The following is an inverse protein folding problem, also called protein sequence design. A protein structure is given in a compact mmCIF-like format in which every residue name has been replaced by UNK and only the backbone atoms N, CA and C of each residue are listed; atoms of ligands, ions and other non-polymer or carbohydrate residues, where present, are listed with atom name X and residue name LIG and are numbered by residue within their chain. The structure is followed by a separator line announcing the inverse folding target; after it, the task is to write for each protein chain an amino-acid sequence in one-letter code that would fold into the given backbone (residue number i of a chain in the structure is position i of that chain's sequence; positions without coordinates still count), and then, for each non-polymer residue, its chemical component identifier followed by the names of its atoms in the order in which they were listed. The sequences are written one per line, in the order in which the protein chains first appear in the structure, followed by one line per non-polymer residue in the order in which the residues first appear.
data_IF_909305410271
#
_entry.id   IF_909305410271
#
_cell.length_a   1.000
_cell.length_b   1.000
_cell.length_c   1.000
_cell.angle_alpha   90.00
_cell.angle_beta   90.00
_cell.angle_gamma   90.00
#
_symmetry.space_group_name_H-M   'P 1'
#
loop_
_entity.id
_entity.type
_entity.pdbx_description
1 polymer ?
#
# COMPACT_ATOMS: atom_id res chain seq x y z
N UNK A 1 -1.10 -3.12 -44.67
CA UNK A 1 -0.86 -2.97 -43.29
C UNK A 1 0.62 -4.46 -42.49
N UNK A 2 1.01 -3.41 -41.91
CA UNK A 2 2.20 -4.40 -41.44
C UNK A 2 1.69 -5.07 -39.94
N UNK A 3 2.50 -6.15 -40.47
CA UNK A 3 2.11 -7.53 -39.31
C UNK A 3 1.78 -6.74 -37.75
N UNK A 4 1.18 -7.06 -36.79
CA UNK A 4 1.18 -7.00 -35.53
C UNK A 4 2.14 -7.89 -34.74
N UNK A 5 3.06 -7.02 -34.01
CA UNK A 5 4.22 -7.71 -33.50
C UNK A 5 3.69 -8.74 -32.73
N UNK A 6 4.67 -10.12 -32.51
CA UNK A 6 4.08 -10.92 -31.86
C UNK A 6 3.85 -10.85 -30.35
N UNK A 7 4.67 -10.00 -29.57
CA UNK A 7 4.39 -10.02 -28.36
C UNK A 7 3.05 -9.47 -27.84
N UNK A 8 2.57 -8.05 -28.72
CA UNK A 8 0.86 -7.99 -28.98
C UNK A 8 0.32 -8.31 -28.90
N UNK A 9 0.18 -9.34 -30.20
CA UNK A 9 -0.29 -10.30 -30.33
C UNK A 9 -0.57 -10.99 -29.11
N UNK A 10 0.06 -11.74 -28.44
CA UNK A 10 0.44 -12.61 -27.26
C UNK A 10 -0.21 -11.81 -25.76
N UNK A 11 0.13 -10.81 -26.04
CA UNK A 11 -0.57 -9.99 -24.80
C UNK A 11 -2.44 -9.71 -24.64
N UNK A 12 -2.48 -9.11 -26.27
CA UNK A 12 -4.09 -9.25 -25.98
C UNK A 12 -4.94 -10.26 -25.98
N UNK A 13 -4.12 -11.60 -26.61
CA UNK A 13 -4.28 -12.80 -26.06
C UNK A 13 -4.69 -13.30 -24.52
N UNK A 14 -3.58 -13.02 -23.82
CA UNK A 14 -3.32 -13.29 -22.63
C UNK A 14 -4.90 -12.52 -21.71
N UNK A 15 -4.49 -11.09 -21.79
CA UNK A 15 -6.04 -10.51 -20.92
C UNK A 15 -7.13 -10.62 -21.13
N UNK A 16 -7.50 -11.65 -21.88
CA UNK A 16 -8.95 -12.44 -21.83
C UNK A 16 -9.43 -12.76 -20.40
N UNK A 17 -8.33 -12.64 -19.28
CA UNK A 17 -8.72 -12.96 -18.09
C UNK A 17 -9.64 -11.64 -17.56
N UNK A 18 -10.50 -11.78 -16.70
CA UNK A 18 -11.18 -10.09 -16.31
C UNK A 18 -10.58 -9.48 -15.08
N UNK A 19 -9.67 -8.79 -15.63
CA UNK A 19 -8.60 -8.10 -14.82
C UNK A 19 -9.06 -6.79 -14.44
N UNK A 20 -10.33 -6.26 -14.93
CA UNK A 20 -11.06 -4.59 -15.01
C UNK A 20 -12.32 -4.74 -13.73
N UNK A 21 -12.25 -3.82 -12.55
CA UNK A 21 -13.51 -3.35 -11.66
C UNK A 21 -15.09 -3.48 -12.64
N UNK A 22 -15.91 -3.95 -12.28
CA UNK A 22 -15.99 -4.19 -10.71
C UNK A 22 -15.63 -5.42 -9.95
N UNK A 23 -15.12 -6.57 -11.23
CA UNK A 23 -15.05 -7.75 -10.67
C UNK A 23 -13.69 -8.76 -11.26
N UNK A 24 -12.60 -8.13 -10.53
CA UNK A 24 -11.45 -8.80 -10.75
C UNK A 24 -11.40 -9.98 -10.53
N UNK A 25 -10.76 -11.10 -11.24
CA UNK A 25 -10.59 -12.48 -11.03
C UNK A 25 -9.18 -13.01 -10.65
N UNK A 26 -8.70 -12.28 -9.64
CA UNK A 26 -7.37 -12.55 -9.08
C UNK A 26 -7.14 -12.16 -7.74
N UNK A 27 -6.53 -12.70 -6.96
CA UNK A 27 -6.78 -13.15 -5.73
C UNK A 27 -6.13 -11.39 -5.10
N UNK A 28 -4.69 -10.89 -5.82
CA UNK A 28 -4.12 -9.84 -5.75
C UNK A 28 -5.15 -8.56 -5.42
N UNK A 29 -5.85 -8.33 -5.90
CA UNK A 29 -6.90 -7.04 -6.54
C UNK A 29 -7.91 -7.02 -5.33
N UNK A 30 -8.13 -8.49 -4.73
CA UNK A 30 -9.53 -8.33 -3.69
C UNK A 30 -8.90 -8.92 -2.05
N UNK A 31 -6.99 -8.44 -1.83
CA UNK A 31 -6.42 -8.48 -0.69
C UNK A 31 -5.32 -8.89 -0.76
N UNK A 32 -5.24 -10.12 -1.61
CA UNK A 32 -3.67 -11.26 -1.38
C UNK A 32 -4.06 -12.07 -0.14
N UNK A 33 -4.91 -12.52 0.16
CA UNK A 33 -5.20 -13.12 1.52
C UNK A 33 -4.60 -14.84 1.14
N UNK A 34 -5.32 -15.50 -0.17
CA UNK A 34 -5.35 -16.61 -0.13
C UNK A 34 -4.23 -16.87 -1.13
N UNK A 35 -3.47 -16.24 -2.13
CA UNK A 35 -2.35 -16.30 -3.09
C UNK A 35 -1.11 -16.15 -2.51
N UNK A 36 -0.67 -14.97 -2.50
CA UNK A 36 1.41 -14.88 -2.33
C UNK A 36 1.47 -15.11 -1.01
N UNK A 37 0.72 -14.64 0.37
CA UNK A 37 0.70 -14.83 1.35
C UNK A 37 0.80 -15.84 1.82
N UNK A 38 -0.07 -16.96 1.41
CA UNK A 38 -0.05 -18.08 2.42
C UNK A 38 1.41 -19.12 1.59
N UNK A 39 1.10 -18.57 -0.29
CA UNK A 39 2.58 -19.56 -0.90
C UNK A 39 3.85 -19.32 -0.43
N UNK A 40 4.33 -17.68 0.17
CA UNK A 40 5.46 -18.03 0.73
C UNK A 40 5.74 -18.84 1.70
N UNK A 41 4.63 -19.38 2.52
CA UNK A 41 4.74 -19.97 3.69
C UNK A 41 4.93 -21.74 3.11
N UNK A 42 4.67 -22.17 2.12
CA UNK A 42 4.50 -23.17 1.39
C UNK A 42 5.85 -23.93 1.64
N UNK A 43 6.06 -25.48 1.60
CA UNK A 43 7.34 -25.92 1.14
C UNK A 43 8.02 -25.74 -0.13
N UNK A 44 6.44 -25.66 -1.00
CA UNK A 44 6.77 -25.83 -2.57
C UNK A 44 7.92 -24.13 -2.70
N UNK A 45 7.58 -23.34 -2.31
CA UNK A 45 8.30 -21.85 -2.36
C UNK A 45 9.73 -22.22 -1.75
N UNK A 46 9.39 -22.47 -0.44
CA UNK A 46 10.69 -22.18 0.23
C UNK A 46 11.57 -23.69 -0.42
N UNK A 47 11.16 -24.54 -1.21
CA UNK A 47 11.99 -25.58 -2.34
C UNK A 47 12.30 -24.37 -3.23
N UNK A 48 12.01 -23.57 -4.13
CA UNK A 48 12.37 -22.95 -5.23
C UNK A 48 13.55 -21.91 -4.92
N UNK A 49 14.05 -21.90 -3.27
CA UNK A 49 15.20 -20.79 -3.37
C UNK A 49 15.31 -19.70 -4.13
N UNK A 50 14.41 -18.84 -3.66
CA UNK A 50 14.36 -17.61 -4.36
C UNK A 50 15.16 -16.46 -3.72
N UNK A 51 16.09 -15.96 -4.19
CA UNK A 51 16.97 -15.06 -3.94
C UNK A 51 16.59 -13.74 -4.10
N UNK A 52 15.37 -13.38 -5.04
CA UNK A 52 14.94 -12.48 -5.28
C UNK A 52 13.71 -12.05 -5.77
N UNK A 53 13.00 -11.67 -6.18
CA UNK A 53 11.63 -11.33 -7.08
C UNK A 53 11.69 -9.62 -7.63
N UNK A 54 10.78 -9.42 -8.80
CA UNK A 54 10.67 -8.33 -9.09
C UNK A 54 8.70 -8.87 -9.43
N UNK A 55 8.27 -7.52 -8.74
CA UNK A 55 6.40 -7.33 -9.05
C UNK A 55 6.51 -6.16 -9.62
N UNK A 56 5.09 -6.00 -10.03
CA UNK A 56 4.03 -5.14 -10.49
C UNK A 56 5.09 -3.48 -9.96
N UNK A 57 5.15 -2.63 -10.71
CA UNK A 57 5.16 -0.93 -10.62
C UNK A 57 4.35 -0.13 -11.73
N UNK A 58 4.17 0.84 -11.45
CA UNK A 58 3.23 1.97 -11.95
C UNK A 58 3.70 2.57 -13.20
N UNK A 59 2.50 2.97 -13.89
CA UNK A 59 2.93 4.12 -15.14
C UNK A 59 3.38 5.48 -14.43
N UNK A 60 4.82 6.01 -15.22
CA UNK A 60 5.23 7.45 -15.06
C UNK A 60 4.43 8.61 -16.07
N UNK A 61 4.14 9.54 -15.87
CA UNK A 61 3.71 10.10 -17.14
C UNK A 61 4.85 11.19 -17.28
N UNK A 62 6.18 11.11 -16.84
CA UNK A 62 7.10 11.59 -17.30
C UNK A 62 7.97 10.39 -18.34
N UNK A 63 9.67 11.43 -18.41
CA UNK A 63 10.27 10.03 -18.78
C UNK A 63 11.11 9.04 -18.06
N UNK A 64 10.62 9.38 -17.06
CA UNK A 64 11.29 8.63 -15.43
C UNK A 64 10.39 7.30 -15.77
N UNK A 65 10.66 6.33 -14.54
CA UNK A 65 10.01 4.59 -14.04
C UNK A 65 10.14 4.81 -12.87
N UNK A 66 9.04 4.70 -12.40
CA UNK A 66 8.99 4.40 -11.09
C UNK A 66 9.79 3.00 -10.48
N UNK A 67 10.61 2.97 -9.48
CA UNK A 67 10.30 1.46 -8.28
C UNK A 67 10.52 1.59 -7.18
N UNK A 68 9.47 1.05 -6.66
CA UNK A 68 8.91 0.65 -5.29
C UNK A 68 9.74 -0.52 -4.76
N UNK A 69 10.06 -0.20 -3.46
CA UNK A 69 10.95 -0.85 -2.50
C UNK A 69 10.54 -1.15 -1.82
N UNK A 70 9.53 -0.65 -0.82
CA UNK A 70 8.59 -0.93 0.26
C UNK A 70 6.75 -0.14 -0.63
N UNK A 71 5.92 -0.30 0.84
CA UNK A 71 4.43 -0.01 0.94
C UNK A 71 4.13 0.25 1.93
N UNK A 72 3.51 1.33 1.85
CA UNK A 72 2.59 1.65 2.92
C UNK A 72 1.71 0.30 3.41
N UNK A 73 1.91 0.32 5.41
CA UNK A 73 0.86 -0.79 5.95
C UNK A 73 -0.52 -0.07 5.57
N UNK A 74 -1.15 -1.14 5.24
CA UNK A 74 -2.63 -1.04 4.86
C UNK A 74 -3.58 -1.17 6.63
N UNK A 75 -3.85 0.09 7.28
CA UNK A 75 -4.61 -0.62 8.36
C UNK A 75 -5.94 -0.13 9.20
N UNK A 76 -6.97 -0.08 8.43
CA UNK A 76 -8.18 0.58 8.70
C UNK A 76 -9.32 0.10 10.52
N UNK A 77 -9.25 1.00 10.76
CA UNK A 77 -9.57 1.16 12.26
C UNK A 77 -10.98 1.17 12.15
N UNK A 78 -11.67 0.34 13.76
CA UNK A 78 -12.96 1.00 13.39
C UNK A 78 -12.89 1.21 15.48
N UNK A 79 -13.31 2.94 15.55
CA UNK A 79 -13.33 2.98 16.92
C UNK A 79 -14.55 2.88 17.49
N UNK A 80 -14.70 2.75 18.29
CA UNK A 80 -16.24 2.49 19.54
C UNK A 80 -15.93 3.39 20.61
N UNK A 81 -17.22 4.63 20.28
CA UNK A 81 -17.17 5.19 21.65
C UNK A 81 -18.71 5.56 22.54
N UNK A 82 -18.56 4.63 23.39
CA UNK A 82 -19.46 4.07 24.43
C UNK A 82 -19.91 5.17 24.98
N UNK A 83 -21.19 6.03 25.70
CA UNK A 83 -21.68 7.04 26.43
C UNK A 83 -22.92 6.79 26.92
N UNK A 84 -23.08 7.69 27.74
CA UNK A 84 -24.29 8.18 28.41
C UNK A 84 -25.48 8.60 27.28
N UNK A 85 -26.78 7.43 27.48
CA UNK A 85 -27.67 7.50 26.59
C UNK A 85 -29.04 8.31 27.30
N UNK A 86 -30.15 8.95 26.72
CA UNK A 86 -30.98 9.68 26.96
C UNK A 86 -31.38 10.74 26.54
N UNK A 87 -32.51 11.63 27.18
CA UNK A 87 -33.50 12.38 26.09
C UNK A 87 -32.76 13.86 25.67
N UNK A 88 -32.57 13.97 24.23
CA UNK A 88 -31.61 14.44 23.72
C UNK A 88 -32.20 16.26 24.41
N UNK A 89 -33.22 16.83 25.24
CA UNK A 89 -33.61 17.70 25.98
C UNK A 89 -32.28 18.00 27.18
N UNK A 90 -31.70 17.19 27.55
CA UNK A 90 -31.03 16.93 28.39
C UNK A 90 -29.06 17.07 28.52
N UNK A 91 -28.81 18.13 29.48
CA UNK A 91 -27.01 18.20 29.77
C UNK A 91 -26.60 16.86 29.95
N UNK A 92 -26.58 15.76 29.11
CA UNK A 92 -25.96 14.30 29.34
C UNK A 92 -24.39 14.97 29.04
N UNK A 93 -23.78 14.30 30.53
CA UNK A 93 -22.34 14.11 30.55
C UNK A 93 -21.65 12.89 29.78
N UNK A 94 -20.12 12.36 29.69
CA UNK A 94 -19.91 11.36 29.03
C UNK A 94 -20.65 10.54 27.97
N UNK A 95 -21.26 11.38 27.31
CA UNK A 95 -21.71 10.86 25.87
C UNK A 95 -21.37 10.03 24.83
N UNK A 96 -21.27 9.38 23.80
CA UNK A 96 -20.59 8.77 22.78
C UNK A 96 -20.27 10.36 21.71
N UNK A 97 -21.40 10.90 21.84
CA UNK A 97 -21.16 12.13 20.67
C UNK A 97 -20.01 13.26 21.35
N UNK A 98 -19.19 13.15 22.62
CA UNK A 98 -18.59 13.90 22.82
C UNK A 98 -16.99 13.55 23.13
N UNK A 99 -17.02 12.05 23.23
CA UNK A 99 -16.14 11.19 22.74
C UNK A 99 -15.76 11.26 21.04
N UNK A 100 -16.74 10.64 20.08
CA UNK A 100 -16.30 10.52 19.10
C UNK A 100 -15.97 12.03 18.58
N UNK A 101 -16.12 13.03 19.14
CA UNK A 101 -15.89 14.25 18.59
C UNK A 101 -14.12 14.30 18.82
N UNK A 102 -13.88 14.18 19.93
CA UNK A 102 -12.01 14.25 20.16
C UNK A 102 -11.58 13.34 19.65
N UNK A 103 -12.07 11.72 19.33
CA UNK A 103 -11.47 11.10 18.38
C UNK A 103 -11.04 11.41 17.09
N UNK A 104 -11.60 11.70 16.57
CA UNK A 104 -12.39 12.67 14.94
C UNK A 104 -11.42 14.06 15.61
N UNK A 105 -11.18 14.68 15.70
CA UNK A 105 -10.35 15.83 16.04
C UNK A 105 -8.78 15.49 16.45
N UNK A 106 -8.57 14.26 17.09
CA UNK A 106 -7.46 13.70 17.51
C UNK A 106 -6.55 13.28 16.11
N UNK A 107 -7.69 12.43 15.49
CA UNK A 107 -7.05 11.94 13.97
C UNK A 107 -6.67 12.67 12.99
N UNK A 108 -7.64 13.74 12.55
CA UNK A 108 -7.47 14.72 11.50
C UNK A 108 -6.68 16.00 12.18
N UNK A 109 -6.32 15.92 13.08
CA UNK A 109 -4.88 16.73 13.79
C UNK A 109 -3.75 16.05 13.40
N UNK A 110 -3.69 14.60 13.73
CA UNK A 110 -2.73 13.95 12.95
C UNK A 110 -2.74 14.07 11.53
N UNK A 111 -3.68 14.03 10.79
CA UNK A 111 -3.74 13.74 9.21
C UNK A 111 -3.07 15.14 9.21
N UNK A 112 -3.55 16.13 9.74
CA UNK A 112 -3.00 17.73 8.95
C UNK A 112 -0.90 17.65 9.57
N UNK A 113 -0.75 17.51 10.59
CA UNK A 113 0.44 17.16 11.06
C UNK A 113 1.10 16.29 9.66
N UNK A 114 0.87 15.37 9.40
CA UNK A 114 1.29 14.27 7.94
C UNK A 114 1.27 15.28 7.03
N UNK A 115 0.25 15.82 6.18
CA UNK A 115 -0.06 16.47 5.13
C UNK A 115 0.74 17.89 5.37
N UNK A 116 0.91 18.31 6.37
CA UNK A 116 1.93 19.31 6.79
C UNK A 116 3.67 19.17 6.41
N UNK A 117 4.19 17.69 6.73
CA UNK A 117 5.05 17.69 6.57
C UNK A 117 5.73 17.01 5.36
N UNK A 118 4.50 16.34 4.45
CA UNK A 118 4.79 16.41 3.12
C UNK A 118 5.10 17.94 2.38
N UNK A 119 3.92 18.70 2.55
CA UNK A 119 4.10 19.78 1.72
C UNK A 119 5.54 20.52 2.35
N UNK A 120 6.02 20.64 3.65
CA UNK A 120 7.30 21.71 3.81
C UNK A 120 8.45 20.13 3.13
N UNK A 121 8.87 19.41 3.00
CA UNK A 121 9.50 18.91 2.81
C UNK A 121 9.73 18.32 1.33
N UNK A 122 9.96 18.65 0.74
CA UNK A 122 10.49 18.47 -1.20
C UNK A 122 11.14 17.25 -1.60
N UNK A 123 11.40 16.73 -0.41
CA UNK A 123 12.94 15.36 -0.65
C UNK A 123 11.45 14.50 -0.13
N UNK A 124 10.52 14.34 0.73
CA UNK A 124 9.09 13.46 1.15
C UNK A 124 8.35 12.92 -0.52
N UNK A 125 8.19 12.17 -0.42
CA UNK A 125 6.82 11.60 -1.29
C UNK A 125 5.76 11.26 -0.98
N UNK A 126 4.85 11.57 -1.60
CA UNK A 126 3.34 10.82 -0.38
C UNK A 126 3.52 9.59 0.25
N UNK A 127 4.17 8.82 -0.30
CA UNK A 127 4.65 7.40 0.48
C UNK A 127 5.54 7.05 1.89
N UNK A 128 6.14 8.62 1.87
CA UNK A 128 7.16 8.65 2.75
C UNK A 128 6.29 9.04 4.31
N UNK A 129 5.16 9.64 3.98
CA UNK A 129 4.25 10.16 5.37
C UNK A 129 3.09 8.91 5.59
N UNK A 130 2.76 9.13 6.66
CA UNK A 130 1.17 8.39 6.77
C UNK A 130 -0.22 8.92 6.68
N UNK A 131 -0.76 8.40 6.09
CA UNK A 131 -2.25 8.76 5.78
C UNK A 131 -3.40 8.47 7.19
N UNK A 132 -4.53 9.33 7.04
CA UNK A 132 -5.46 8.88 7.88
C UNK A 132 -6.84 9.66 6.96
N UNK A 133 -7.89 8.90 6.61
CA UNK A 133 -8.73 9.55 6.49
C UNK A 133 -10.28 8.92 7.14
N UNK A 134 -11.00 10.15 7.31
CA UNK A 134 -12.29 9.25 7.99
C UNK A 134 -13.38 8.96 6.90
N UNK A 135 -13.59 7.33 7.28
CA UNK A 135 -14.37 7.03 5.60
C UNK A 135 -15.97 6.09 5.92
N UNK A 136 -15.87 5.91 7.86
CA UNK A 136 -16.96 5.66 8.21
C UNK A 136 -17.67 6.58 9.03
N UNK A 137 -18.95 6.54 9.53
CA UNK A 137 -19.54 7.36 10.62
C UNK A 137 -21.02 6.56 10.86
N UNK A 138 -21.15 6.10 11.89
CA UNK A 138 -22.19 5.39 11.98
C UNK A 138 -22.54 5.27 13.74
N UNK A 139 -24.31 5.19 13.80
CA UNK A 139 -24.67 4.94 14.98
C UNK A 139 -26.00 6.00 15.32
N UNK A 140 -26.60 6.29 15.98
CA UNK A 140 -27.81 7.07 16.41
C UNK A 140 -29.08 6.18 16.27
N UNK A 141 -30.54 6.97 16.89
CA UNK A 141 -31.71 6.10 16.42
C UNK A 141 -32.74 6.89 16.53
N UNK A 142 -32.80 7.73 17.21
CA UNK A 142 -34.01 9.21 16.65
C UNK A 142 -33.33 10.44 17.19
N UNK A 143 -33.68 11.48 16.71
CA UNK A 143 -33.35 13.00 16.82
C UNK A 143 -33.49 13.24 18.18
N UNK A 144 -34.47 12.78 18.94
CA UNK A 144 -34.59 12.83 20.35
C UNK A 144 -33.82 12.60 21.38
N UNK A 145 -32.87 11.35 21.04
CA UNK A 145 -32.07 10.37 21.61
C UNK A 145 -30.41 10.55 21.58
N UNK A 146 -30.08 10.85 22.77
CA UNK A 146 -28.80 10.63 23.02
C UNK A 146 -28.46 9.14 22.88
N UNK A 147 -27.46 8.57 21.99
CA UNK A 147 -27.30 7.48 21.44
C UNK A 147 -26.22 6.47 23.01
N UNK A 148 -26.15 5.28 23.00
CA UNK A 148 -25.44 4.76 23.64
C UNK A 148 -23.87 4.82 23.33
N UNK A 149 -24.41 4.56 21.99
CA UNK A 149 -22.63 4.29 21.10
C UNK A 149 -22.38 5.25 20.10
N UNK A 150 -21.27 5.45 19.36
CA UNK A 150 -20.86 6.04 18.33
C UNK A 150 -19.89 5.53 17.65
N UNK A 151 -19.58 5.30 16.66
CA UNK A 151 -18.52 4.82 15.62
C UNK A 151 -18.16 5.02 15.19
N UNK A 152 -17.19 5.27 14.59
CA UNK A 152 -16.16 5.99 13.42
C UNK A 152 -15.24 5.02 12.68
N UNK A 153 -14.72 5.10 11.17
CA UNK A 153 -13.72 4.22 10.69
C UNK A 153 -13.18 5.03 10.67
N UNK A 154 -11.41 5.01 10.17
CA UNK A 154 -10.59 5.81 9.71
C UNK A 154 -10.07 4.75 8.57
N UNK A 155 -9.71 4.94 6.97
CA UNK A 155 -8.81 4.01 6.83
C UNK A 155 -7.04 5.00 6.80
N UNK A 156 -6.12 3.81 7.17
CA UNK A 156 -4.89 4.32 7.65
C UNK A 156 -3.97 3.69 6.84
N UNK A 157 -3.03 4.38 6.70
CA UNK A 157 -1.73 3.96 6.25
C UNK A 157 -0.52 4.24 6.25
N UNK A 158 0.35 3.66 7.05
CA UNK A 158 1.74 3.48 7.54
C UNK A 158 3.02 3.47 6.95
N UNK A 159 3.77 4.67 6.27
CA UNK A 159 4.92 4.47 5.39
C UNK A 159 5.94 3.14 6.63
N UNK A 160 6.32 2.73 5.83
CA UNK A 160 7.40 1.67 6.42
C UNK A 160 9.13 2.36 6.44
N UNK A 161 8.85 3.61 7.12
CA UNK A 161 9.60 4.07 7.55
C UNK A 161 9.78 4.35 9.06
N UNK A 162 8.14 4.36 9.62
CA UNK A 162 7.42 4.14 11.25
C UNK A 162 7.42 2.97 11.57
N UNK A 163 7.72 2.51 12.83
CA UNK A 163 7.88 1.60 13.81
C UNK A 163 6.16 1.20 13.75
N UNK A 164 5.39 0.86 13.40
CA UNK A 164 4.16 -0.12 14.21
C UNK A 164 3.58 -0.34 14.77
N UNK A 165 4.96 -0.69 15.84
CA UNK A 165 4.36 -0.62 17.47
C UNK A 165 4.34 0.82 18.31
N UNK A 166 5.02 1.53 17.51
CA UNK A 166 4.80 2.86 18.25
C UNK A 166 3.96 3.56 17.66
N UNK A 167 3.46 3.27 16.67
CA UNK A 167 2.24 3.83 16.02
C UNK A 167 0.65 3.35 16.66
N UNK A 168 0.65 2.14 16.56
CA UNK A 168 0.04 1.59 17.36
C UNK A 168 -0.44 2.06 19.16
N UNK A 169 0.81 2.43 20.05
CA UNK A 169 0.79 2.92 21.16
C UNK A 169 -0.14 4.11 20.91
N UNK A 170 0.40 4.82 19.71
CA UNK A 170 -0.04 6.32 19.32
C UNK A 170 -1.90 6.28 19.43
N UNK A 171 -1.58 5.51 18.65
CA UNK A 171 -3.79 5.24 18.35
C UNK A 171 -4.06 4.70 19.48
N UNK A 172 -3.49 3.98 20.45
CA UNK A 172 -4.33 3.60 21.49
C UNK A 172 -3.90 4.70 22.71
N UNK A 173 -3.25 5.47 22.65
CA UNK A 173 -3.19 7.08 23.27
C UNK A 173 -4.21 8.04 22.90
N UNK A 174 -4.12 8.20 21.33
CA UNK A 174 -5.58 9.08 21.16
C UNK A 174 -6.98 8.73 21.49
N UNK A 175 -6.99 7.39 21.38
CA UNK A 175 -8.55 6.55 22.00
C UNK A 175 -8.67 6.75 23.68
N UNK A 176 -8.01 6.77 23.77
CA UNK A 176 -8.08 6.66 25.59
C UNK A 176 -7.89 8.40 26.13
N UNK A 177 -7.67 9.10 25.19
CA UNK A 177 -7.56 10.68 25.12
C UNK A 177 -9.15 11.26 25.02
N UNK A 178 -9.72 9.92 24.41
CA UNK A 178 -11.15 10.90 23.97
C UNK A 178 -11.98 10.06 25.04
N UNK A 179 -11.88 9.03 26.09
CA UNK A 179 -12.06 8.54 26.98
C UNK A 179 -11.85 7.15 27.31
N UNK A 180 -12.02 6.60 28.70
CA UNK A 180 -11.25 5.79 29.46
C UNK A 180 -11.67 3.61 28.50
N UNK A 181 -12.99 4.01 28.04
CA UNK A 181 -13.89 3.07 27.26
C UNK A 181 -13.89 3.30 26.11
N UNK A 182 -13.33 4.47 25.56
CA UNK A 182 -12.88 4.36 24.11
C UNK A 182 -12.25 3.03 23.57
N UNK A 183 -12.66 2.63 22.53
CA UNK A 183 -11.50 1.22 21.96
C UNK A 183 -11.80 1.32 20.55
N UNK A 184 -10.55 0.24 20.38
CA UNK A 184 -10.78 0.04 18.47
C UNK A 184 -10.22 -0.96 18.18
N UNK A 185 -10.64 -1.27 16.87
CA UNK A 185 -10.60 -2.78 16.23
C UNK A 185 -9.99 -2.62 14.61
N UNK A 186 -9.14 -3.20 14.51
CA UNK A 186 -8.89 -3.37 13.30
C UNK A 186 -10.06 -3.90 12.33
N UNK A 187 -9.88 -3.69 10.93
CA UNK A 187 -11.29 -3.81 10.46
C UNK A 187 -10.95 -5.34 9.36
N UNK A 188 -9.72 -5.39 9.01
CA UNK A 188 -9.06 -6.17 7.97
C UNK A 188 -7.72 -6.93 8.58
N UNK A 189 -7.33 -6.11 8.72
CA UNK A 189 -5.60 -6.65 9.44
C UNK A 189 -5.46 -6.97 10.62
N UNK A 190 -5.25 -7.62 11.62
CA UNK A 190 -4.39 -7.73 12.54
C UNK A 190 -2.93 -6.81 12.64
N UNK A 191 -2.81 -6.17 13.35
CA UNK A 191 -1.42 -5.51 13.24
C UNK A 191 -0.56 -6.60 12.82
N UNK A 192 0.50 -6.56 11.82
CA UNK A 192 2.03 -7.69 11.45
C UNK A 192 2.22 -7.90 12.33
N UNK A 193 2.76 -8.68 13.78
CA UNK A 193 3.56 -9.64 14.49
C UNK A 193 4.64 -8.78 13.88
N UNK A 194 5.78 -8.61 15.61
CA UNK A 194 7.10 -7.95 15.24
C UNK A 194 7.92 -9.67 14.29
N UNK A 195 7.41 -10.59 14.47
CA UNK A 195 7.92 -12.01 13.79
C UNK A 195 7.49 -11.86 12.84
N UNK A 196 6.53 -11.37 11.84
CA UNK A 196 5.87 -11.56 10.89
C UNK A 196 6.64 -10.45 9.33
N UNK A 197 8.23 -9.77 9.83
CA UNK A 197 8.72 -9.14 9.15
C UNK A 197 7.75 -7.96 9.08
N UNK A 198 7.94 -7.09 9.97
CA UNK A 198 7.56 -5.05 10.35
C UNK A 198 7.97 -4.65 9.19
N UNK A 199 7.67 -3.76 8.78
CA UNK A 199 8.29 -2.56 7.49
C UNK A 199 9.56 -2.96 6.91
N UNK A 200 9.34 -4.14 6.33
CA UNK A 200 10.50 -4.61 5.42
C UNK A 200 10.27 -3.90 4.03
N UNK A 201 11.80 -3.02 3.60
CA UNK A 201 12.10 -2.61 2.49
C UNK A 201 13.43 -3.09 2.03
N UNK A 202 13.10 -3.11 0.39
CA UNK A 202 14.76 -3.65 -0.34
C UNK A 202 15.19 -2.43 -0.02
N UNK A 203 16.93 -2.34 0.45
CA UNK A 203 17.59 -1.61 0.14
C UNK A 203 18.08 -1.25 -1.02
N UNK A 204 17.90 -0.13 -1.26
CA UNK A 204 18.00 0.13 -2.28
C UNK A 204 19.29 1.75 -2.76
N UNK A 205 20.54 1.43 -2.13
CA UNK A 205 20.96 2.45 -1.93
C UNK A 205 22.74 1.41 -2.65
N UNK A 206 23.58 2.27 -3.59
CA UNK A 206 24.32 1.80 -4.00
C UNK A 206 25.41 1.00 -3.46
N UNK A 207 25.83 0.02 -3.80
CA UNK A 207 26.88 -1.01 -3.25
C UNK A 207 26.56 -1.43 -1.84
N UNK A 208 25.36 -1.53 -1.31
CA UNK A 208 24.53 -1.99 -0.19
C UNK A 208 23.78 -3.14 -0.93
N UNK A 209 23.00 -3.34 -1.30
CA UNK A 209 22.48 -4.57 -2.17
C UNK A 209 23.06 -5.01 -3.61
N UNK A 210 23.38 -6.50 -3.65
CA UNK A 210 23.60 -6.99 -4.78
C UNK A 210 22.45 -6.67 -5.73
N UNK A 211 21.58 -7.05 -5.54
CA UNK A 211 20.21 -7.26 -5.43
C UNK A 211 20.26 -6.10 -6.81
N UNK A 212 20.07 -5.16 -6.02
CA UNK A 212 20.02 -3.57 -6.51
C UNK A 212 20.77 -3.48 -7.21
N UNK A 213 21.83 -3.49 -7.05
CA UNK A 213 23.24 -2.92 -7.72
C UNK A 213 23.31 -3.69 -9.31
N UNK A 214 22.61 -4.64 -9.38
CA UNK A 214 22.36 -5.61 -10.75
C UNK A 214 21.22 -5.17 -11.70
N UNK A 215 20.07 -4.66 -10.99
CA UNK A 215 18.75 -4.09 -11.28
C UNK A 215 19.06 -2.69 -11.54
N UNK A 216 19.53 -1.63 -10.81
CA UNK A 216 20.16 -0.53 -11.10
C UNK A 216 20.94 -0.02 -12.44
N UNK A 217 22.21 -1.21 -12.29
CA UNK A 217 23.32 -0.76 -13.11
C UNK A 217 22.46 -1.74 -14.59
N UNK A 218 21.26 -2.51 -14.84
CA UNK A 218 20.59 -3.12 -16.21
C UNK A 218 19.78 -1.76 -16.43
N UNK A 219 19.10 -1.26 -15.25
CA UNK A 219 18.27 -0.24 -16.15
C UNK A 219 19.36 1.24 -16.50
N UNK A 220 20.07 1.64 -16.11
CA UNK A 220 21.11 2.39 -16.47
C UNK A 220 21.39 2.36 -17.42
N UNK A 221 21.86 0.76 -18.15
CA UNK A 221 22.30 0.58 -19.26
C UNK A 221 21.67 0.78 -20.49
N UNK A 222 20.07 0.65 -20.30
CA UNK A 222 18.84 1.07 -20.96
C UNK A 222 18.39 2.26 -20.74
N UNK A 223 19.28 2.99 -20.69
CA UNK A 223 18.84 4.65 -20.02
C UNK A 223 17.61 4.62 -18.98
N UNK A 224 17.42 3.51 -18.27
CA UNK A 224 16.02 4.17 -17.63
C UNK A 224 16.69 5.00 -16.55
N UNK A 225 16.05 5.65 -16.09
CA UNK A 225 16.11 6.99 -15.06
C UNK A 225 14.85 6.53 -14.38
N UNK A 226 15.56 5.88 -12.66
CA UNK A 226 14.78 5.77 -12.16
C UNK A 226 14.33 6.32 -11.04
N UNK A 227 13.24 6.81 -10.07
CA UNK A 227 12.37 7.33 -8.96
C UNK A 227 11.74 6.34 -8.45
N UNK A 228 12.65 6.20 -7.09
CA UNK A 228 12.82 5.30 -5.79
C UNK A 228 11.54 5.89 -4.82
N UNK A 229 10.83 5.24 -4.64
CA UNK A 229 9.23 5.36 -4.30
C UNK A 229 8.49 4.57 -3.03
N UNK A 230 8.03 4.82 -2.20
CA UNK A 230 7.42 3.71 -1.43
C UNK A 230 5.82 3.84 -2.10
N UNK A 231 5.44 2.32 -2.19
CA UNK A 231 4.07 3.04 -2.71
C UNK A 231 2.73 2.93 -1.76
N UNK A 232 1.97 3.83 -2.08
CA UNK A 232 1.29 4.05 -1.42
C UNK A 232 0.24 3.38 -1.28
N UNK A 233 -0.10 2.30 -1.81
CA UNK A 233 -1.02 0.85 -2.30
C UNK A 233 -0.69 -0.25 -2.01
N UNK A 234 -0.52 -1.16 -2.06
CA UNK A 234 0.05 -2.39 -1.82
C UNK A 234 0.11 -3.45 -3.03
N UNK A 235 0.79 -4.37 -3.00
CA UNK A 235 1.05 -5.53 -4.14
C UNK A 235 1.77 -6.67 -3.34
N UNK A 236 1.45 -8.07 -3.84
CA UNK A 236 2.03 -9.36 -3.43
C UNK A 236 3.04 -9.39 -2.79
N UNK A 237 4.31 -7.96 -3.30
CA UNK A 237 5.62 -8.00 -2.98
C UNK A 237 5.99 -8.13 -1.61
N UNK A 238 4.85 -7.64 -0.68
CA UNK A 238 5.17 -6.85 0.33
C UNK A 238 5.43 -8.34 1.44
N UNK A 239 4.72 -9.30 0.82
CA UNK A 239 4.88 -10.83 1.40
C UNK A 239 6.26 -11.33 1.65
N UNK A 240 6.72 -11.29 0.23
CA UNK A 240 8.17 -11.70 0.04
C UNK A 240 8.70 -10.88 0.86
N UNK A 241 9.04 -9.65 1.01
CA UNK A 241 9.67 -8.89 1.74
C UNK A 241 9.38 -9.43 3.53
N UNK A 242 8.25 -9.45 3.71
CA UNK A 242 8.52 -10.40 5.27
C UNK A 242 9.19 -11.48 5.67
N UNK A 243 9.17 -12.72 4.62
CA UNK A 243 10.01 -13.32 5.07
C UNK A 243 11.58 -13.59 4.79
N UNK A 244 11.91 -12.34 4.54
CA UNK A 244 13.32 -11.47 4.15
C UNK A 244 13.67 -11.94 2.48
N UNK A 245 12.69 -11.66 1.65
CA UNK A 245 13.26 -12.19 0.03
C UNK A 245 12.96 -10.44 -0.42
N UNK A 246 14.92 -9.91 -0.94
CA UNK A 246 14.54 -8.62 -0.87
C UNK A 246 13.70 -8.74 -2.71
N UNK A 247 13.13 -7.69 -3.08
CA UNK A 247 11.89 -7.51 -3.92
C UNK A 247 11.34 -5.94 -4.49
N UNK A 248 11.36 -5.76 -5.64
CA UNK A 248 11.28 -4.62 -6.11
C UNK A 248 10.03 -4.47 -6.97
N UNK A 249 8.84 -3.39 -6.38
CA UNK A 249 7.97 -3.41 -7.60
C UNK A 249 8.06 -2.39 -9.13
N UNK A 250 8.39 -2.52 -9.91
CA UNK A 250 8.97 -2.17 -10.96
C UNK A 250 7.98 -2.55 -12.50
N UNK A 251 7.33 -1.59 -13.44
CA UNK A 251 6.98 -2.03 -14.38
C UNK A 251 7.63 -1.18 -15.62
N UNK A 252 8.21 -1.22 -16.53
CA UNK A 252 8.58 -0.58 -17.56
C UNK A 252 8.11 0.37 -18.69
N UNK A 253 6.91 1.45 -17.90
CA UNK A 253 6.01 2.03 -18.42
C UNK A 253 6.42 3.70 -17.93
N UNK A 254 7.11 4.17 -18.79
CA UNK A 254 7.08 5.65 -19.03
C UNK A 254 6.03 6.34 -20.01
N UNK A 255 6.33 7.72 -19.82
CA UNK A 255 5.13 8.62 -20.67
C UNK A 255 3.88 8.30 -20.96
N UNK A 256 3.26 7.66 -19.75
CA UNK A 256 2.09 7.04 -19.84
C UNK A 256 0.90 7.47 -18.71
N UNK A 257 0.02 7.85 -18.79
CA UNK A 257 -0.84 8.75 -17.69
C UNK A 257 -1.18 7.38 -16.38
N UNK A 258 -0.98 7.28 -14.94
CA UNK A 258 -1.42 6.87 -13.93
C UNK A 258 -2.74 6.55 -14.24
N UNK A 259 -3.47 5.53 -14.87
CA UNK A 259 -5.05 4.86 -15.11
C UNK A 259 -5.11 3.87 -14.57
N UNK A 260 -3.73 2.79 -13.75
CA UNK A 260 -4.08 1.76 -13.29
C UNK A 260 -5.93 1.83 -12.26
N UNK A 261 -6.93 1.07 -12.52
CA UNK A 261 -8.07 1.05 -12.09
C UNK A 261 -8.78 1.52 -12.68
N UNK A 262 -8.79 2.97 -13.33
CA UNK A 262 -9.25 3.79 -14.03
C UNK A 262 -10.33 3.44 -15.03
N UNK A 263 -10.87 4.65 -15.30
CA UNK A 263 -11.62 3.85 -17.29
C UNK A 263 -10.53 4.45 -18.04
N UNK A 264 -10.74 3.81 -19.31
CA UNK A 264 -9.94 3.53 -20.35
C UNK A 264 -8.51 3.69 -20.10
N UNK A 265 -8.07 2.76 -19.09
CA UNK A 265 -6.58 2.23 -18.83
C UNK A 265 -5.90 1.80 -20.24
N UNK A 266 -5.00 2.16 -20.72
CA UNK A 266 -4.66 1.86 -21.86
C UNK A 266 -2.50 2.19 -21.56
N UNK A 267 -1.89 1.15 -22.06
CA UNK A 267 -0.53 1.14 -22.36
C UNK A 267 -0.44 0.93 -24.16
N UNK A 268 0.90 2.61 -24.19
CA UNK A 268 0.90 2.79 -25.77
C UNK A 268 1.79 1.20 -26.32
N UNK A 269 1.43 0.80 -27.36
CA UNK A 269 2.26 -0.41 -28.01
C UNK A 269 3.76 -0.43 -27.99
N UNK A 270 3.94 1.05 -28.18
CA UNK A 270 5.76 1.16 -28.65
C UNK A 270 6.54 1.10 -26.91
N UNK A 271 6.04 1.82 -25.85
CA UNK A 271 6.11 1.86 -24.47
C UNK A 271 6.39 0.34 -24.06
N UNK A 272 5.08 -0.71 -24.79
CA UNK A 272 5.05 -2.35 -24.27
C UNK A 272 6.50 -2.58 -24.68
N UNK A 273 6.21 -2.67 -25.91
CA UNK A 273 7.78 -3.28 -26.56
C UNK A 273 8.79 -2.52 -26.39
N UNK A 274 9.29 -1.35 -25.78
CA UNK A 274 10.36 -1.08 -25.16
C UNK A 274 10.51 -1.87 -23.77
N UNK A 275 9.27 -1.71 -22.97
CA UNK A 275 9.48 -2.41 -21.45
C UNK A 275 9.79 -4.15 -21.86
N UNK A 276 9.44 -5.01 -22.98
CA UNK A 276 9.89 -6.26 -22.91
C UNK A 276 11.48 -6.23 -22.88
N UNK A 277 12.25 -4.96 -23.76
CA UNK A 277 13.57 -4.97 -23.93
C UNK A 277 14.48 -4.69 -23.15
N UNK A 278 13.67 -3.85 -22.00
CA UNK A 278 14.64 -3.34 -20.25
C UNK A 278 14.65 -4.86 -19.63
N UNK A 279 13.49 -5.64 -19.75
CA UNK A 279 13.40 -6.56 -18.92
C UNK A 279 14.34 -7.88 -19.23
N UNK A 280 14.21 -7.81 -20.77
CA UNK A 280 15.41 -8.91 -21.27
C UNK A 280 16.91 -8.23 -20.54
N UNK A 281 16.70 -7.21 -20.40
CA UNK A 281 18.06 -6.60 -19.50
C UNK A 281 18.33 -6.77 -18.53
N UNK A 282 17.30 -6.19 -17.44
CA UNK A 282 17.16 -6.75 -15.84
C UNK A 282 17.18 -8.25 -15.65
N UNK A 283 16.16 -8.99 -16.45
CA UNK A 283 16.30 -10.32 -15.70
C UNK A 283 17.11 -11.24 -15.90
N UNK A 284 18.33 -10.86 -17.05
CA UNK A 284 19.43 -11.55 -17.36
C UNK A 284 20.48 -11.10 -16.46
N UNK A 285 20.56 -9.67 -16.11
CA UNK A 285 21.27 -9.24 -14.97
C UNK A 285 21.07 -9.85 -13.93
N UNK A 286 19.88 -10.04 -13.12
CA UNK A 286 19.48 -10.51 -11.95
C UNK A 286 19.68 -12.27 -11.68
N UNK A 287 19.25 -12.64 -12.72
CA UNK A 287 18.89 -14.16 -12.77
C UNK A 287 21.35 -14.67 -12.97
N UNK A 288 21.89 -13.91 -13.61
CA UNK A 288 23.43 -14.67 -13.42
C UNK A 288 23.90 -13.72 -12.11
N UNK A 289 22.88 -13.64 -11.13
CA UNK A 289 23.74 -12.97 -10.08
C UNK A 289 24.39 -14.65 -9.10
N UNK A 290 25.19 -14.36 -8.89
CA UNK A 290 25.80 -15.69 -8.00
C UNK A 290 25.00 -15.70 -6.79
N UNK A 291 24.65 -16.52 -6.21
CA UNK A 291 23.77 -16.72 -4.76
C UNK A 291 25.33 -17.35 -3.92
#
# INVERSE_FOLDING_TARGET
ASMEHPSVTNFRNYIRIKTVPPNPDYDEETGGLDGMKNFVKSDVFKKMNVGFALDEGHANPTDNFYVFYGERTVLPIKVKCPGQPGHGSQFLTNTAGEKLYKVIDSFLSYRDEQEHLLKENKNLCLGDVNTVNLTMLEGGVQYNVVPAELNVGFDIRVSPTQDLTKFEEKITSLCKSAGEDVTYEFVVNKLPQASEGQNQVTCVEDGKNPWWDAFSQACKHQGVNLEKQILCGGTDIRYLRQVNIPALGFSPINRTPILLHDNNEFLNEKIFLRGIEIYKTIISALANMKN
#
